data_IF_993430298692
#
_entry.id   IF_993430298692
#
_cell.length_a   1.000
_cell.length_b   1.000
_cell.length_c   1.000
_cell.angle_alpha   90.00
_cell.angle_beta   90.00
_cell.angle_gamma   90.00
#
_symmetry.space_group_name_H-M   'P 1'
#
loop_
_entity.id
_entity.type
_entity.pdbx_description
1 polymer ?
#
# COMPACT_ATOMS: atom_id res chain seq x y z
N UNK A 1 3.66 -24.40 51.08
CA UNK A 1 4.12 -24.14 50.18
C UNK A 1 3.78 -24.85 48.81
N UNK A 2 3.13 -24.01 47.85
CA UNK A 2 3.51 -23.92 46.40
C UNK A 2 2.90 -22.95 45.64
N UNK A 3 3.49 -22.34 45.35
CA UNK A 3 3.77 -20.84 44.06
C UNK A 3 2.74 -20.74 43.15
N UNK A 4 1.88 -19.75 43.45
CA UNK A 4 1.46 -18.93 42.30
C UNK A 4 2.04 -19.15 41.05
N UNK A 5 1.63 -19.68 39.72
CA UNK A 5 2.40 -19.01 38.24
C UNK A 5 1.71 -17.84 38.29
N UNK A 6 1.71 -16.89 38.36
CA UNK A 6 0.63 -15.94 37.33
C UNK A 6 0.98 -15.72 35.94
N UNK A 7 -0.21 -15.85 35.42
CA UNK A 7 -0.46 -15.82 33.95
C UNK A 7 0.39 -13.99 33.58
N UNK A 8 1.58 -13.34 33.53
CA UNK A 8 2.47 -12.33 33.70
C UNK A 8 3.94 -12.75 33.33
N UNK A 9 3.61 -12.63 31.84
CA UNK A 9 4.57 -12.83 30.99
C UNK A 9 4.43 -12.99 29.62
N UNK A 10 3.46 -12.02 29.29
CA UNK A 10 3.02 -11.61 27.46
C UNK A 10 4.37 -10.52 27.95
N UNK A 11 5.69 -10.95 27.40
CA UNK A 11 6.78 -9.72 26.76
C UNK A 11 6.20 -8.73 26.54
N UNK A 12 5.93 -7.47 27.36
CA UNK A 12 5.73 -6.23 26.75
C UNK A 12 7.07 -5.83 25.90
N UNK A 13 6.63 -6.39 24.06
CA UNK A 13 6.60 -5.89 23.45
C UNK A 13 7.72 -4.36 23.28
N UNK A 14 8.67 -4.21 23.26
CA UNK A 14 9.13 -2.67 23.34
C UNK A 14 9.21 -1.97 21.87
N UNK A 15 8.11 -1.77 21.20
CA UNK A 15 8.25 -0.64 20.21
C UNK A 15 9.25 0.20 19.93
N UNK A 16 10.19 -0.16 19.16
CA UNK A 16 11.28 1.29 18.59
C UNK A 16 10.41 2.02 17.98
N UNK A 17 10.05 3.30 18.58
CA UNK A 17 9.90 4.57 17.11
C UNK A 17 10.76 5.36 16.35
N UNK A 18 10.69 5.20 14.83
CA UNK A 18 11.78 5.77 14.17
C UNK A 18 12.02 6.71 15.19
N UNK A 19 13.55 7.20 15.07
CA UNK A 19 14.17 7.92 15.09
C UNK A 19 13.96 9.20 14.10
N UNK A 20 14.09 10.42 13.89
CA UNK A 20 14.20 11.35 12.85
C UNK A 20 14.91 10.85 12.21
N UNK A 21 16.46 10.92 12.39
CA UNK A 21 17.50 10.38 11.60
C UNK A 21 16.83 8.73 10.41
N UNK A 22 16.24 8.08 11.33
CA UNK A 22 16.02 6.29 10.68
C UNK A 22 14.93 6.90 9.85
N UNK A 23 13.64 7.74 10.12
CA UNK A 23 12.78 8.42 8.99
C UNK A 23 12.95 9.02 8.22
N UNK A 24 14.56 9.91 8.09
CA UNK A 24 14.95 10.63 6.96
C UNK A 24 15.69 9.83 6.02
N UNK A 25 16.23 8.45 6.96
CA UNK A 25 16.91 7.38 5.64
C UNK A 25 15.86 6.73 4.91
N UNK A 26 14.54 6.46 5.75
CA UNK A 26 13.54 5.95 4.94
C UNK A 26 13.37 6.76 3.75
N UNK A 27 13.26 7.76 4.50
CA UNK A 27 12.60 9.38 3.41
C UNK A 27 13.21 9.14 1.54
N UNK A 28 14.56 9.11 2.23
CA UNK A 28 15.83 9.00 1.08
C UNK A 28 15.55 8.01 0.35
N UNK A 29 15.56 6.91 0.76
CA UNK A 29 15.92 5.61 0.35
C UNK A 29 13.94 5.55 -0.52
N UNK A 30 13.19 5.95 0.17
CA UNK A 30 11.98 6.13 -1.28
C UNK A 30 11.47 7.10 -1.75
N UNK A 31 12.58 7.89 -1.45
CA UNK A 31 12.77 9.03 -2.92
C UNK A 31 13.35 8.35 -4.00
N UNK A 32 14.59 7.74 -3.73
CA UNK A 32 15.13 6.96 -4.78
C UNK A 32 14.36 5.63 -5.52
N UNK A 33 13.52 5.41 -5.00
CA UNK A 33 12.79 4.59 -5.40
C UNK A 33 11.58 5.16 -6.14
N UNK A 34 10.97 5.75 -5.93
CA UNK A 34 10.03 6.29 -6.61
C UNK A 34 11.03 7.26 -8.06
N UNK A 35 11.84 8.15 -7.90
CA UNK A 35 12.56 8.34 -8.98
C UNK A 35 12.93 7.34 -9.64
N UNK A 36 12.91 6.28 -9.60
CA UNK A 36 13.05 5.03 -10.46
C UNK A 36 12.25 4.85 -11.16
N UNK A 37 11.13 4.75 -10.19
CA UNK A 37 10.10 4.32 -10.76
C UNK A 37 9.51 5.27 -12.10
N UNK A 38 9.52 6.57 -11.98
CA UNK A 38 9.30 7.91 -12.93
C UNK A 38 10.10 7.49 -14.00
N UNK A 39 11.73 7.24 -13.88
CA UNK A 39 12.41 6.70 -15.32
C UNK A 39 12.14 5.75 -15.61
N UNK A 40 11.21 4.46 -15.23
CA UNK A 40 10.94 3.67 -16.27
C UNK A 40 9.78 4.20 -16.88
N UNK A 41 9.21 5.02 -15.74
CA UNK A 41 7.16 5.48 -16.20
C UNK A 41 7.95 5.96 -17.70
N UNK A 42 8.38 7.29 -17.43
CA UNK A 42 8.80 8.25 -18.48
C UNK A 42 9.23 7.27 -19.76
N UNK A 43 10.35 6.34 -19.57
CA UNK A 43 11.18 5.75 -20.61
C UNK A 43 10.09 4.90 -21.40
N UNK A 44 8.96 4.34 -20.84
CA UNK A 44 8.30 3.55 -21.55
C UNK A 44 6.78 4.51 -21.78
N UNK A 45 6.61 5.31 -21.23
CA UNK A 45 5.18 6.07 -21.36
C UNK A 45 4.26 5.40 -20.53
N UNK A 46 4.11 5.59 -19.50
CA UNK A 46 3.34 4.02 -18.65
C UNK A 46 2.81 5.94 -17.72
N UNK A 47 1.88 5.78 -17.42
CA UNK A 47 0.87 7.21 -16.88
C UNK A 47 1.05 7.01 -15.57
N UNK A 48 1.27 7.64 -14.12
CA UNK A 48 1.15 7.24 -13.13
C UNK A 48 1.28 8.69 -12.15
N UNK A 49 0.50 8.64 -10.81
CA UNK A 49 0.30 9.86 -10.48
C UNK A 49 0.36 9.37 -8.95
N UNK A 50 0.96 10.10 -8.08
CA UNK A 50 1.49 10.41 -6.60
C UNK A 50 -0.01 9.78 -5.92
N UNK A 51 -0.39 9.67 -5.00
CA UNK A 51 -1.67 9.19 -4.39
C UNK A 51 -1.61 9.00 -2.79
N UNK A 52 -2.50 9.01 -2.29
CA UNK A 52 -2.55 8.58 -0.57
C UNK A 52 -1.89 9.62 0.39
N UNK A 53 -1.09 9.70 1.11
CA UNK A 53 0.07 10.56 2.07
C UNK A 53 0.92 11.00 1.13
N UNK A 54 1.38 10.53 -0.21
CA UNK A 54 2.69 11.41 -0.87
C UNK A 54 1.76 12.30 -1.72
N UNK A 55 0.84 12.23 -2.27
CA UNK A 55 -0.12 13.49 -2.96
C UNK A 55 -0.29 14.53 -2.06
N UNK A 56 -0.80 14.23 -0.38
CA UNK A 56 -0.68 15.58 0.37
C UNK A 56 0.22 16.06 0.93
N UNK A 57 1.43 14.95 0.81
CA UNK A 57 2.89 15.54 1.14
C UNK A 57 3.45 16.71 0.02
N UNK A 58 3.23 16.18 -1.55
CA UNK A 58 3.32 16.77 -2.51
C UNK A 58 2.90 18.42 -2.57
N UNK A 59 1.41 18.82 -2.13
CA UNK A 59 0.80 19.02 -2.11
C UNK A 59 0.75 21.10 -0.79
N UNK A 60 0.92 19.59 -0.30
CA UNK A 60 1.21 20.12 1.31
C UNK A 60 2.32 20.79 1.79
N UNK A 61 3.31 19.99 1.65
CA UNK A 61 4.65 19.86 2.50
C UNK A 61 5.53 20.14 1.54
N UNK A 62 5.41 19.94 -0.21
CA UNK A 62 6.37 19.94 -0.81
C UNK A 62 7.52 18.95 -0.73
N UNK A 63 6.97 17.36 -0.50
CA UNK A 63 7.48 16.85 0.21
C UNK A 63 6.97 15.23 0.92
N UNK A 64 7.57 14.86 1.66
CA UNK A 64 7.05 13.93 2.88
C UNK A 64 6.36 14.72 3.63
N UNK A 65 5.38 13.86 4.36
CA UNK A 65 4.52 14.62 5.60
C UNK A 65 5.47 13.76 6.74
N UNK A 66 5.69 14.67 7.60
CA UNK A 66 7.13 14.97 8.94
C UNK A 66 7.20 13.05 9.35
N UNK A 67 6.08 13.00 9.74
CA UNK A 67 5.72 11.83 10.89
C UNK A 67 5.09 10.25 9.66
N UNK A 68 4.73 10.59 8.64
CA UNK A 68 4.57 9.69 7.75
C UNK A 68 5.74 8.53 7.09
N UNK A 69 5.61 7.20 6.84
CA UNK A 69 6.39 6.29 6.40
C UNK A 69 6.54 5.91 5.08
N UNK A 70 6.02 6.35 4.70
CA UNK A 70 5.32 5.47 3.43
C UNK A 70 5.59 6.10 1.74
N UNK A 71 5.52 5.63 1.03
CA UNK A 71 5.33 6.43 -0.33
C UNK A 71 4.52 5.84 -1.22
N UNK A 72 3.14 6.28 -2.14
CA UNK A 72 2.58 5.76 -2.67
C UNK A 72 2.23 6.08 -4.27
N UNK A 73 2.55 5.24 -5.00
CA UNK A 73 2.08 5.49 -6.72
C UNK A 73 0.85 5.00 -6.82
N UNK A 74 0.28 5.62 -7.58
CA UNK A 74 -1.30 4.89 -8.37
C UNK A 74 -1.33 4.75 -9.79
N UNK A 75 -1.82 3.79 -10.21
CA UNK A 75 -1.71 3.79 -12.03
C UNK A 75 -3.11 2.93 -12.03
N UNK A 76 -3.57 3.58 -13.61
CA UNK A 76 -4.53 3.07 -14.14
C UNK A 76 -4.27 1.02 -14.18
N UNK A 77 -5.50 0.29 -14.34
CA UNK A 77 -4.91 -0.62 -14.19
C UNK A 77 -4.02 -1.55 -15.52
N UNK A 78 -4.48 -0.92 -16.61
CA UNK A 78 -3.18 -1.13 -18.11
C UNK A 78 -2.20 -0.72 -17.84
N UNK A 79 -1.71 0.34 -17.53
CA UNK A 79 -0.09 0.98 -16.86
C UNK A 79 0.28 0.21 -15.70
N UNK A 80 -0.31 -0.11 -14.60
CA UNK A 80 0.32 -1.31 -13.98
C UNK A 80 0.75 -2.15 -14.16
N UNK A 81 -0.52 -3.19 -15.18
CA UNK A 81 0.22 -4.56 -15.74
C UNK A 81 1.43 -4.06 -16.84
N UNK A 82 1.28 -3.17 -17.63
CA UNK A 82 2.49 -3.05 -18.50
C UNK A 82 3.82 -2.56 -17.76
N UNK A 83 3.34 -1.70 -16.12
CA UNK A 83 4.79 -1.36 -15.56
C UNK A 83 5.05 -2.51 -14.63
N UNK A 84 4.23 -4.05 -14.30
CA UNK A 84 4.68 -5.07 -14.11
C UNK A 84 5.14 -6.32 -14.60
N UNK A 85 5.10 -6.16 -16.17
CA UNK A 85 5.92 -6.95 -17.03
C UNK A 85 7.46 -5.78 -17.01
N UNK A 86 7.52 -4.33 -17.24
CA UNK A 86 9.04 -4.08 -17.52
C UNK A 86 9.86 -3.56 -16.22
N UNK A 87 9.26 -3.22 -15.73
CA UNK A 87 9.57 -3.02 -14.06
C UNK A 87 10.41 -3.96 -13.72
N UNK A 88 10.74 -5.23 -13.54
CA UNK A 88 11.94 -6.46 -12.83
C UNK A 88 12.86 -6.06 -13.98
N UNK A 89 12.85 -6.04 -15.19
CA UNK A 89 14.11 -5.70 -16.19
C UNK A 89 14.82 -4.57 -16.23
N UNK A 90 14.40 -3.32 -15.79
CA UNK A 90 14.45 -2.56 -16.08
C UNK A 90 14.91 -1.62 -14.54
N UNK A 91 14.86 -2.21 -13.06
CA UNK A 91 14.87 -1.79 -12.03
C UNK A 91 16.77 -1.85 -11.62
N UNK A 92 16.67 -0.44 -11.09
CA UNK A 92 18.41 -0.92 -10.31
C UNK A 92 18.98 -1.90 -10.02
N UNK A 93 19.57 -2.74 -9.66
CA UNK A 93 19.91 -3.91 -8.99
C UNK A 93 19.26 -4.01 -7.36
N UNK A 94 19.22 -2.61 -6.82
CA UNK A 94 19.62 -2.35 -5.78
C UNK A 94 17.64 -2.39 -5.03
N UNK A 95 17.25 -2.64 -6.05
CA UNK A 95 15.57 -2.46 -5.65
C UNK A 95 15.23 -3.88 -6.55
N UNK A 96 13.75 -4.32 -6.39
CA UNK A 96 13.05 -5.60 -6.51
C UNK A 96 11.65 -5.09 -6.40
N UNK A 97 10.65 -5.90 -7.41
CA UNK A 97 9.19 -6.03 -7.05
C UNK A 97 8.58 -7.23 -6.66
N UNK A 98 7.85 -7.04 -5.42
CA UNK A 98 7.30 -8.25 -4.53
C UNK A 98 5.87 -7.62 -4.69
N UNK A 99 5.06 -8.93 -5.08
CA UNK A 99 3.62 -8.89 -5.05
C UNK A 99 3.36 -10.33 -4.37
N UNK A 100 1.66 -10.27 -4.47
CA UNK A 100 1.44 -11.61 -4.22
C UNK A 100 1.48 -12.99 -5.03
N UNK A 101 2.26 -12.33 -5.98
CA UNK A 101 2.48 -13.72 -7.45
C UNK A 101 3.65 -14.21 -6.48
N UNK A 102 4.58 -13.76 -6.63
CA UNK A 102 6.06 -14.13 -6.22
C UNK A 102 6.64 -14.09 -4.74
N UNK A 103 5.61 -13.22 -3.66
CA UNK A 103 5.53 -13.08 -2.52
C UNK A 103 4.57 -13.79 -1.86
N UNK A 104 4.42 -14.99 -1.49
CA UNK A 104 2.87 -16.09 -0.97
C UNK A 104 2.65 -15.36 0.33
N UNK A 105 3.63 -14.54 1.05
CA UNK A 105 3.64 -13.95 2.30
C UNK A 105 2.55 -12.61 2.49
N UNK A 106 2.86 -11.74 0.85
CA UNK A 106 1.94 -10.86 0.98
C UNK A 106 -0.05 -10.86 1.13
N UNK A 107 -0.20 -10.28 2.38
CA UNK A 107 -1.86 -10.26 1.97
C UNK A 107 -2.49 -9.87 1.14
N UNK A 108 -1.76 -8.37 1.05
CA UNK A 108 -2.42 -7.50 0.10
C UNK A 108 -1.92 -7.40 -1.42
N UNK A 109 -2.83 -7.07 -2.26
CA UNK A 109 -2.51 -7.67 -3.71
C UNK A 109 -1.58 -6.40 -4.65
N UNK A 110 -1.80 -5.49 -4.37
CA UNK A 110 -1.02 -4.52 -4.31
C UNK A 110 0.25 -4.87 -4.86
N UNK A 111 1.17 -4.27 -5.54
CA UNK A 111 2.81 -4.66 -5.75
C UNK A 111 3.66 -3.27 -5.11
N UNK A 112 4.51 -3.69 -4.27
CA UNK A 112 5.63 -3.27 -3.50
C UNK A 112 6.85 -3.22 -4.53
N UNK A 113 7.63 -2.08 -4.88
CA UNK A 113 9.38 -2.05 -5.24
C UNK A 113 9.69 -1.74 -3.68
N UNK A 114 10.57 -3.07 -3.30
CA UNK A 114 11.54 -2.71 -2.15
C UNK A 114 13.20 -2.44 -2.50
N UNK A 115 13.93 -2.12 -1.26
CA UNK A 115 15.09 -1.92 -1.44
C UNK A 115 15.60 -3.04 -0.49
N UNK A 116 16.40 -3.58 -1.64
CA UNK A 116 17.29 -4.78 -1.29
C UNK A 116 18.39 -4.74 0.22
N UNK A 117 18.93 -5.44 0.86
CA UNK A 117 19.29 -5.43 1.92
C UNK A 117 18.85 -4.57 2.61
N UNK A 118 18.09 -3.99 2.97
CA UNK A 118 17.04 -3.23 3.98
C UNK A 118 16.13 -4.31 4.76
N UNK A 119 16.18 -3.96 6.06
CA UNK A 119 15.49 -4.40 7.24
C UNK A 119 14.39 -3.73 8.50
N UNK A 120 13.15 -3.89 8.30
CA UNK A 120 12.20 -3.04 9.15
C UNK A 120 11.26 -4.23 9.54
N UNK A 121 11.88 -4.76 10.75
CA UNK A 121 10.94 -5.99 11.23
C UNK A 121 10.08 -5.05 11.95
N UNK A 122 8.63 -5.60 11.43
CA UNK A 122 7.47 -4.82 12.45
C UNK A 122 6.68 -6.12 13.83
N UNK A 123 6.05 -6.17 14.35
CA UNK A 123 5.71 -6.89 15.03
C UNK A 123 4.56 -8.00 15.13
N UNK A 124 4.05 -7.40 13.81
CA UNK A 124 2.53 -8.50 13.25
C UNK A 124 2.54 -9.70 13.33
N UNK A 125 3.18 -10.56 14.68
CA UNK A 125 3.07 -11.63 14.45
C UNK A 125 3.89 -12.61 13.80
N UNK A 126 4.17 -13.78 14.38
CA UNK A 126 4.68 -15.11 13.34
C UNK A 126 3.93 -15.29 11.80
N UNK A 127 3.10 -14.83 12.21
CA UNK A 127 2.68 -14.92 10.42
C UNK A 127 2.15 -13.98 9.48
N UNK A 128 2.46 -12.44 10.30
CA UNK A 128 2.99 -11.47 8.87
C UNK A 128 4.43 -11.73 8.41
N UNK A 129 4.32 -12.60 7.34
CA UNK A 129 5.67 -12.59 7.07
C UNK A 129 6.12 -11.81 5.56
N UNK A 130 5.19 -10.63 5.41
CA UNK A 130 5.47 -9.89 4.50
C UNK A 130 7.16 -9.08 4.93
N UNK A 131 7.19 -9.13 3.78
CA UNK A 131 8.62 -8.67 2.92
C UNK A 131 9.37 -7.05 4.09
N UNK A 132 10.32 -7.47 4.85
CA UNK A 132 10.60 -6.20 5.84
C UNK A 132 11.20 -4.97 5.07
N UNK A 133 11.69 -5.27 3.80
CA UNK A 133 12.66 -4.09 3.32
C UNK A 133 11.76 -2.87 3.31
N UNK A 134 12.58 -1.73 3.47
CA UNK A 134 11.96 -0.50 2.88
C UNK A 134 11.32 -1.02 1.36
N UNK A 135 10.27 0.08 1.13
CA UNK A 135 9.33 -0.36 0.34
C UNK A 135 8.57 1.59 -0.14
N UNK A 136 8.37 1.01 -1.32
CA UNK A 136 7.28 2.51 -2.17
C UNK A 136 6.18 1.10 -2.28
N UNK A 137 4.72 1.58 -1.99
CA UNK A 137 3.81 0.39 -2.54
C UNK A 137 3.26 1.48 -4.12
N UNK A 138 2.78 0.56 -5.04
CA UNK A 138 1.93 1.09 -6.29
C UNK A 138 0.85 0.16 -6.33
N UNK A 139 -0.10 0.94 -6.41
CA UNK A 139 -1.44 0.65 -6.46
C UNK A 139 -2.45 0.63 -8.00
N UNK A 140 -3.12 -0.47 -8.30
CA UNK A 140 -4.07 -0.26 -9.38
C UNK A 140 -4.79 0.28 -9.04
N UNK A 141 -5.74 0.83 -9.95
CA UNK A 141 -7.04 1.19 -10.07
C UNK A 141 -7.73 1.01 -10.94
N UNK A 142 -8.50 -0.46 -10.64
CA UNK A 142 -9.31 -1.46 -11.30
C UNK A 142 -10.66 -0.87 -11.95
N UNK A 143 -10.52 -1.36 -13.22
CA UNK A 143 -12.28 -0.72 -13.76
C UNK A 143 -13.68 -1.13 -13.32
N UNK A 144 -14.71 -0.39 -13.05
CA UNK A 144 -15.70 -0.42 -12.36
C UNK A 144 -16.47 -0.89 -13.25
N UNK A 145 -17.29 -1.58 -13.72
CA UNK A 145 -18.92 -1.68 -14.23
C UNK A 145 -19.62 -0.79 -14.26
N UNK A 146 -19.94 -0.44 -15.39
CA UNK A 146 -21.16 0.83 -15.01
C UNK A 146 -22.87 0.51 -14.81
N UNK A 147 -22.91 -0.87 -14.85
CA UNK A 147 -24.14 -1.55 -14.49
C UNK A 147 -24.15 -1.60 -13.23
N UNK A 148 -25.10 -0.67 -12.39
CA UNK A 148 -25.31 -1.15 -11.04
C UNK A 148 -25.30 -2.36 -10.20
N UNK A 149 -26.07 -3.77 -11.07
CA UNK A 149 -26.40 -4.86 -11.08
C UNK A 149 -24.66 -4.97 -10.92
N UNK A 150 -24.31 -5.15 -12.02
CA UNK A 150 -22.91 -5.39 -12.31
C UNK A 150 -21.66 -4.78 -10.96
N UNK A 151 -21.83 -3.76 -10.17
CA UNK A 151 -21.51 -3.12 -9.76
C UNK A 151 -21.65 -3.39 -8.26
N UNK A 152 -22.51 -4.04 -7.79
CA UNK A 152 -23.16 -4.64 -6.16
C UNK A 152 -22.32 -5.75 -6.26
N UNK A 153 -22.46 -6.34 -7.55
CA UNK A 153 -22.21 -8.10 -7.42
C UNK A 153 -20.66 -7.57 -7.27
N UNK A 154 -19.46 -6.87 -8.04
CA UNK A 154 -18.42 -6.83 -8.29
C UNK A 154 -17.80 -6.01 -6.50
N UNK A 155 -18.93 -5.44 -5.92
CA UNK A 155 -18.18 -4.61 -4.37
C UNK A 155 -18.91 -6.49 -3.41
N UNK A 156 -19.86 -6.86 -4.19
CA UNK A 156 -20.08 -7.99 -3.03
C UNK A 156 -18.56 -9.40 -2.89
N UNK A 157 -18.60 -9.52 -4.27
CA UNK A 157 -17.59 -10.40 -4.62
C UNK A 157 -15.96 -9.54 -3.60
N UNK A 158 -15.97 -8.40 -3.63
CA UNK A 158 -14.63 -7.66 -3.50
C UNK A 158 -14.09 -8.15 -1.55
N UNK A 159 -16.06 -7.58 -1.02
CA UNK A 159 -15.73 -7.65 0.16
C UNK A 159 -15.61 -8.40 0.76
N UNK A 160 -16.31 -9.92 0.13
CA UNK A 160 -16.53 -10.89 0.66
C UNK A 160 -14.89 -11.98 0.12
N UNK A 161 -14.15 -11.80 -0.57
CA UNK A 161 -13.22 -11.89 -1.29
C UNK A 161 -12.10 -11.92 0.04
N UNK A 162 -11.69 -10.63 -0.04
CA UNK A 162 -10.93 -10.15 0.77
C UNK A 162 -10.39 -10.60 2.03
N UNK A 163 -11.82 -10.75 2.22
CA UNK A 163 -12.08 -10.95 4.08
C UNK A 163 -12.01 -13.15 4.39
N UNK A 164 -12.36 -13.63 2.96
CA UNK A 164 -11.59 -14.99 2.63
C UNK A 164 -10.17 -15.01 2.64
N UNK A 165 -9.50 -14.05 1.99
CA UNK A 165 -8.03 -13.31 2.17
C UNK A 165 -7.54 -13.58 3.25
N UNK A 166 -8.26 -12.96 4.13
CA UNK A 166 -7.72 -12.66 5.24
C UNK A 166 -8.12 -13.67 6.32
N UNK A 167 -9.17 -14.26 6.44
CA UNK A 167 -9.49 -15.54 7.30
C UNK A 167 -8.31 -17.07 6.81
N UNK A 168 -7.77 -16.86 5.34
CA UNK A 168 -6.38 -17.99 5.00
C UNK A 168 -5.49 -17.64 5.46
N UNK A 169 -5.06 -16.07 5.24
CA UNK A 169 -3.73 -16.08 5.40
C UNK A 169 -3.74 -15.69 7.09
N UNK A 170 -4.65 -15.85 7.92
CA UNK A 170 -4.94 -15.45 9.55
C UNK A 170 -4.32 -14.00 9.58
N UNK A 171 -5.07 -13.69 8.78
CA UNK A 171 -4.67 -11.72 9.01
C UNK A 171 -6.29 -11.04 10.07
N UNK A 172 -5.54 -10.33 10.75
CA UNK A 172 -6.86 -9.88 11.75
C UNK A 172 -8.02 -9.69 11.09
N UNK A 173 -8.78 -10.07 11.19
CA UNK A 173 -10.60 -10.00 10.89
C UNK A 173 -11.96 -9.20 11.62
N UNK A 174 -11.27 -8.18 11.53
CA UNK A 174 -12.37 -7.48 12.28
C UNK A 174 -13.75 -7.18 11.82
N UNK A 175 -14.56 -7.90 11.94
CA UNK A 175 -16.46 -8.28 11.77
C UNK A 175 -16.75 -8.26 12.72
N UNK A 176 -17.96 -8.14 12.62
CA UNK A 176 -19.28 -8.77 13.77
C UNK A 176 -19.42 -10.38 13.48
N UNK A 177 -19.59 -10.70 15.01
CA UNK A 177 -19.72 -12.61 15.00
C UNK A 177 -20.05 -12.86 13.76
N UNK A 178 -21.69 -12.56 13.44
CA UNK A 178 -23.11 -13.03 12.33
C UNK A 178 -22.24 -12.74 10.76
N UNK A 179 -21.29 -11.60 10.58
CA UNK A 179 -20.60 -11.71 9.77
C UNK A 179 -19.00 -12.96 9.93
N UNK A 180 -18.64 -12.91 10.66
CA UNK A 180 -17.11 -13.93 10.58
C UNK A 180 -18.06 -15.19 10.30
N UNK A 181 -19.27 -15.79 11.11
CA UNK A 181 -20.02 -16.81 10.77
C UNK A 181 -20.46 -17.16 9.00
N UNK A 182 -20.84 -16.22 8.53
CA UNK A 182 -21.19 -16.17 6.81
C UNK A 182 -19.69 -16.28 6.15
N UNK A 183 -18.80 -15.39 6.50
CA UNK A 183 -17.41 -15.99 5.88
C UNK A 183 -16.59 -16.92 6.07
N UNK A 184 -16.90 -17.51 7.05
CA UNK A 184 -16.11 -19.03 7.48
C UNK A 184 -17.31 -20.01 6.51
N UNK A 185 -18.32 -20.03 6.58
CA UNK A 185 -19.20 -20.90 5.60
C UNK A 185 -18.56 -20.94 4.29
N UNK A 186 -18.73 -19.38 3.54
CA UNK A 186 -18.30 -19.09 2.19
C UNK A 186 -16.97 -19.16 1.88
N UNK A 187 -15.94 -19.25 2.77
CA UNK A 187 -14.48 -19.60 2.43
C UNK A 187 -14.21 -21.62 2.48
N UNK A 188 -15.58 -22.35 2.87
CA UNK A 188 -14.97 -23.63 2.63
C UNK A 188 -15.19 -24.01 1.02
N UNK A 189 -15.79 -22.87 0.25
CA UNK A 189 -15.85 -23.09 -1.25
C UNK A 189 -14.35 -22.52 -2.10
N UNK A 190 -13.58 -21.85 -0.66
CA UNK A 190 -12.45 -21.55 -1.69
C UNK A 190 -11.21 -22.58 -0.54
N UNK A 191 -10.54 -23.29 -1.03
CA UNK A 191 -9.99 -24.32 -0.65
C UNK A 191 -8.31 -23.83 0.51
N UNK A 192 -7.92 -22.61 -0.16
CA UNK A 192 -6.93 -22.28 0.27
C UNK A 192 -6.60 -21.07 -0.21
N UNK A 193 -5.44 -20.22 0.27
CA UNK A 193 -5.77 -18.88 0.23
C UNK A 193 -4.91 -18.29 -0.77
N UNK A 194 -3.98 -19.32 -1.59
CA UNK A 194 -3.96 -19.05 -3.28
C UNK A 194 -5.52 -18.96 -4.01
N UNK A 195 -6.61 -19.67 -4.05
CA UNK A 195 -7.52 -19.51 -4.69
C UNK A 195 -8.06 -18.33 -3.79
N UNK A 196 -8.11 -18.15 -2.97
CA UNK A 196 -8.63 -16.70 -2.49
C UNK A 196 -8.16 -15.91 -3.01
N UNK A 197 -6.74 -15.72 -3.43
CA UNK A 197 -6.02 -14.23 -3.55
C UNK A 197 -6.32 -14.80 -5.15
N UNK A 198 -6.43 -15.54 -6.12
CA UNK A 198 -6.89 -15.92 -7.90
C UNK A 198 -8.28 -15.12 -7.44
N UNK A 199 -9.22 -15.42 -6.82
CA UNK A 199 -10.63 -15.08 -7.11
C UNK A 199 -10.12 -13.61 -6.66
N UNK A 200 -9.77 -12.98 -5.85
CA UNK A 200 -9.76 -11.69 -5.43
C UNK A 200 -9.11 -11.04 -6.91
N UNK A 201 -8.17 -11.53 -7.25
CA UNK A 201 -7.53 -10.68 -8.70
C UNK A 201 -8.63 -10.82 -10.00
N UNK A 202 -9.20 -12.23 -9.99
CA UNK A 202 -10.53 -12.05 -11.07
C UNK A 202 -11.09 -10.94 -11.29
N UNK A 203 -11.82 -10.85 -9.88
CA UNK A 203 -12.57 -9.43 -9.94
C UNK A 203 -12.21 -8.44 -9.87
N UNK A 204 -10.67 -8.30 -10.00
CA UNK A 204 -10.40 -7.03 -10.34
C UNK A 204 -10.03 -6.46 -11.69
N UNK A 205 -9.39 -7.86 -12.28
CA UNK A 205 -9.07 -7.57 -13.60
C UNK A 205 -10.42 -8.30 -14.96
N UNK A 206 -11.43 -8.55 -14.20
CA UNK A 206 -12.91 -8.82 -15.17
C UNK A 206 -13.24 -7.74 -16.04
N UNK A 207 -12.68 -6.75 -15.64
CA UNK A 207 -13.30 -5.55 -16.51
C UNK A 207 -12.82 -4.52 -17.23
N UNK A 208 -11.56 -5.34 -17.68
CA UNK A 208 -10.04 -4.53 -17.88
C UNK A 208 -10.33 -4.07 -19.24
N UNK A 209 -11.83 -4.47 -20.10
CA UNK A 209 -11.51 -4.92 -21.51
C UNK A 209 -12.59 -3.26 -21.78
N UNK A 210 -13.17 -2.85 -20.40
CA UNK A 210 -14.06 -1.77 -20.48
C UNK A 210 -13.37 -0.39 -20.37
N UNK A 211 -13.52 0.50 -21.29
CA UNK A 211 -13.56 2.21 -21.17
C UNK A 211 -14.71 2.40 -19.96
N UNK A 212 -14.53 1.95 -18.18
CA UNK A 212 -15.52 2.15 -17.56
C UNK A 212 -15.58 3.88 -16.96
N UNK A 213 -16.73 3.69 -16.68
CA UNK A 213 -16.79 5.75 -15.98
C UNK A 213 -16.19 6.08 -14.68
N UNK A 214 -15.87 4.62 -14.37
CA UNK A 214 -15.36 5.15 -12.79
C UNK A 214 -14.78 3.60 -12.73
N UNK A 215 -13.35 4.13 -12.01
CA UNK A 215 -12.12 2.98 -11.85
C UNK A 215 -12.60 3.39 -9.81
N UNK A 216 -11.24 2.00 -9.42
CA UNK A 216 -11.21 1.98 -8.22
C UNK A 216 -10.02 1.58 -7.45
N UNK A 217 -9.66 2.24 -6.62
CA UNK A 217 -8.71 1.30 -5.56
C UNK A 217 -9.13 0.31 -4.87
N UNK A 218 -8.59 -1.06 -4.61
CA UNK A 218 -9.16 -1.99 -4.42
C UNK A 218 -8.29 -2.24 -3.34
N UNK A 219 -7.10 -1.87 -3.29
CA UNK A 219 -6.22 -2.24 -2.00
C UNK A 219 -6.41 -1.18 -1.01
N UNK A 220 -6.90 0.07 -0.95
CA UNK A 220 -7.40 1.28 -0.17
C UNK A 220 -8.33 0.54 0.83
N UNK A 221 -7.85 1.29 2.29
CA UNK A 221 -8.50 1.50 3.46
C UNK A 221 -9.86 2.21 3.64
N UNK A 222 -10.19 3.11 3.26
CA UNK A 222 -11.09 4.04 3.29
C UNK A 222 -12.09 3.63 2.64
N UNK A 223 -12.22 2.14 2.07
CA UNK A 223 -13.56 1.96 1.84
C UNK A 223 -14.16 2.37 0.06
N UNK A 224 -14.96 1.24 -0.09
CA UNK A 224 -14.91 0.81 -1.70
C UNK A 224 -15.71 2.37 -1.92
N UNK A 225 -16.43 3.24 -1.52
CA UNK A 225 -16.96 4.21 -1.97
C UNK A 225 -16.28 5.25 -2.45
N UNK A 226 -15.38 5.78 -1.27
CA UNK A 226 -14.34 6.63 -1.08
C UNK A 226 -13.42 6.65 -2.36
N UNK A 227 -13.13 5.02 -2.43
CA UNK A 227 -12.00 4.96 -3.26
C UNK A 227 -12.31 4.80 -4.51
N UNK A 228 -13.63 4.70 -5.27
CA UNK A 228 -14.33 5.00 -6.25
C UNK A 228 -14.35 6.46 -7.06
N UNK A 229 -13.46 6.26 -7.99
CA UNK A 229 -13.45 7.86 -8.89
C UNK A 229 -13.40 7.87 -10.07
N UNK A 230 -14.41 9.41 -10.53
CA UNK A 230 -14.57 8.86 -12.28
C UNK A 230 -13.33 8.90 -12.80
N UNK A 231 -13.22 7.97 -13.83
CA UNK A 231 -12.20 7.74 -15.11
C UNK A 231 -11.82 8.64 -15.52
N UNK A 232 -12.57 9.86 -16.15
CA UNK A 232 -12.06 11.21 -16.31
C UNK A 232 -10.59 12.11 -15.57
N UNK A 233 -10.90 11.79 -14.49
CA UNK A 233 -9.82 12.14 -13.52
C UNK A 233 -8.11 11.74 -14.07
N UNK A 234 -8.23 10.58 -14.55
CA UNK A 234 -6.91 10.10 -15.04
C UNK A 234 -6.96 10.52 -16.47
N UNK A 235 -7.36 11.49 -17.40
CA UNK A 235 -7.14 11.83 -18.51
C UNK A 235 -5.85 12.79 -18.91
N UNK A 236 -6.21 13.60 -17.30
CA UNK A 236 -4.87 14.41 -17.77
C UNK A 236 -4.19 14.57 -16.29
N UNK A 237 -2.91 14.98 -16.76
CA UNK A 237 -1.47 14.97 -15.32
C UNK A 237 -0.89 16.26 -15.40
N UNK A 238 -0.61 16.34 -14.14
CA UNK A 238 0.29 18.02 -13.60
C UNK A 238 1.26 17.33 -13.13
N UNK A 239 2.11 18.70 -13.65
CA UNK A 239 3.47 18.54 -11.70
C UNK A 239 3.52 18.63 -11.20
N UNK A 240 3.89 17.87 -10.40
CA UNK A 240 3.79 18.46 -8.66
C UNK A 240 5.35 18.07 -7.85
N UNK A 241 5.86 18.58 -7.45
CA UNK A 241 6.73 19.28 -6.66
C UNK A 241 6.88 18.02 -5.30
N UNK A 242 7.78 17.45 -4.61
CA UNK A 242 8.30 16.20 -4.14
C UNK A 242 9.74 16.33 -3.90
N UNK A 243 10.35 16.87 -2.56
CA UNK A 243 11.54 16.40 -2.14
C UNK A 243 12.93 16.73 -3.10
N UNK A 244 12.05 18.06 -3.89
CA UNK A 244 13.12 19.14 -5.26
C UNK A 244 13.01 18.33 -5.88
N UNK A 245 12.32 16.93 -6.68
CA UNK A 245 11.69 16.21 -7.35
C UNK A 245 10.63 16.32 -8.37
N UNK A 246 10.71 16.33 -9.64
CA UNK A 246 9.01 16.87 -10.05
C UNK A 246 8.63 15.30 -10.50
N UNK A 247 7.08 15.10 -10.22
CA UNK A 247 6.30 13.88 -10.15
C UNK A 247 5.18 14.15 -11.02
N UNK A 248 4.35 12.92 -11.39
CA UNK A 248 2.88 13.12 -11.93
C UNK A 248 2.01 13.09 -11.05
N UNK A 249 0.89 14.34 -11.01
CA UNK A 249 -0.39 14.15 -10.04
C UNK A 249 -1.62 14.61 -11.48
N UNK A 250 -2.72 13.52 -11.27
CA UNK A 250 -3.69 13.57 -11.34
C UNK A 250 -4.08 15.24 -11.51
N UNK A 251 -4.68 15.29 -12.65
CA UNK A 251 -5.21 17.18 -12.22
C UNK A 251 -6.60 17.55 -11.21
N UNK A 252 -6.44 16.57 -11.21
CA UNK A 252 -7.88 16.47 -10.35
C UNK A 252 -7.68 16.02 -8.90
N UNK A 253 -6.48 16.41 -8.50
CA UNK A 253 -5.87 16.00 -7.16
C UNK A 253 -6.89 16.77 -5.94
N UNK A 254 -7.10 17.87 -6.15
CA UNK A 254 -7.44 18.22 -5.05
C UNK A 254 -9.23 17.71 -4.98
N UNK A 255 -10.01 17.53 -5.86
CA UNK A 255 -11.26 16.68 -5.49
C UNK A 255 -10.96 15.20 -5.25
N UNK A 256 -9.79 14.68 -5.49
CA UNK A 256 -9.69 12.99 -5.26
C UNK A 256 -9.47 13.30 -3.69
N UNK A 257 -8.36 14.28 -3.52
CA UNK A 257 -8.32 14.30 -1.58
C UNK A 257 -9.17 14.74 -0.75
N UNK A 258 -10.16 15.54 -1.13
CA UNK A 258 -11.25 16.04 -0.36
C UNK A 258 -12.19 14.84 -0.44
N UNK A 259 -12.46 14.23 -1.73
CA UNK A 259 -13.24 12.88 -1.47
C UNK A 259 -12.72 11.65 -0.55
N UNK A 260 -11.46 11.50 -0.53
CA UNK A 260 -11.16 10.57 0.66
C UNK A 260 -10.83 10.84 2.18
N UNK A 261 -10.46 12.15 2.19
CA UNK A 261 -9.72 12.73 3.22
C UNK A 261 -11.02 13.75 3.72
N UNK A 262 -11.59 14.36 2.91
CA UNK A 262 -12.01 15.51 3.52
C UNK A 262 -11.28 16.92 3.35
N UNK A 263 -11.00 17.74 4.64
CA UNK A 263 -9.65 19.33 4.58
C UNK A 263 -9.01 18.62 5.06
N UNK A 264 -8.20 17.64 3.66
CA UNK A 264 -6.67 17.18 3.68
C UNK A 264 -5.52 18.26 4.21
N UNK A 265 -5.59 19.57 3.96
CA UNK A 265 -4.89 20.73 4.23
C UNK A 265 -4.79 21.03 5.78
N UNK A 266 -5.69 21.05 6.40
CA UNK A 266 -5.91 20.66 8.28
C UNK A 266 -4.61 19.51 8.26
N UNK A 267 -3.94 20.20 9.45
CA UNK A 267 -2.70 19.14 9.95
C UNK A 267 -3.79 18.61 11.09
N UNK A 268 -3.75 16.95 10.94
CA UNK A 268 -3.89 16.40 12.55
C UNK A 268 -3.62 16.72 13.43
N UNK A 269 -4.67 16.47 14.96
CA UNK A 269 -4.12 16.27 16.01
C UNK A 269 -2.68 15.93 16.18
N UNK A 270 -1.95 16.77 16.77
CA UNK A 270 -0.63 16.07 17.31
C UNK A 270 -0.57 14.31 17.65
N UNK A 271 -1.37 13.91 18.46
CA UNK A 271 -1.52 13.13 19.07
C UNK A 271 -1.66 11.70 18.05
N UNK A 272 -2.01 12.17 16.74
CA UNK A 272 -2.95 11.72 15.59
C UNK A 272 -1.48 11.71 14.54
N UNK A 273 -0.51 12.24 14.77
CA UNK A 273 0.87 12.47 13.96
C UNK A 273 1.69 11.47 14.30
N UNK A 274 1.57 10.04 14.07
CA UNK A 274 2.49 9.02 14.07
C UNK A 274 2.75 8.16 12.83
N UNK A 275 3.59 7.42 12.93
CA UNK A 275 3.85 6.00 11.66
C UNK A 275 2.83 5.18 11.82
N UNK A 276 2.39 4.95 10.42
CA UNK A 276 1.12 4.22 10.07
C UNK A 276 1.48 2.79 9.86
N UNK A 277 2.57 2.51 8.92
CA UNK A 277 3.08 1.33 8.33
C UNK A 277 4.06 0.85 9.05
N UNK A 278 5.36 1.51 10.05
CA UNK A 278 6.25 0.80 10.27
C UNK A 278 6.50 1.03 11.84
N UNK A 279 6.13 -0.03 12.64
CA UNK A 279 5.81 -0.23 14.39
C UNK A 279 7.36 -0.96 14.29
N UNK A 280 8.17 -0.76 13.88
CA UNK A 280 9.43 -1.29 14.13
C UNK A 280 9.94 -2.14 15.26
N UNK A 281 10.52 -3.04 15.26
CA UNK A 281 11.34 -4.02 16.55
C UNK A 281 12.47 -4.41 16.46
N UNK A 282 13.12 -3.69 14.84
CA UNK A 282 14.28 -4.19 14.60
C UNK A 282 14.67 -3.62 13.31
N UNK A 283 15.61 -2.65 12.78
CA UNK A 283 15.69 -1.59 11.83
C UNK A 283 17.50 -1.71 11.51
N UNK A 284 17.69 -2.37 10.02
CA UNK A 284 18.82 -2.44 9.03
C UNK A 284 19.16 -1.85 8.29
N UNK A 285 19.45 -0.75 8.44
CA UNK A 285 20.24 0.27 7.10
C UNK A 285 21.36 0.27 6.87
N UNK A 286 22.34 -1.09 7.34
CA UNK A 286 23.63 -0.24 7.61
C UNK A 286 24.57 -0.29 5.78
N UNK A 287 23.80 -1.25 5.11
CA UNK A 287 23.85 -1.62 3.61
C UNK A 287 23.77 -0.23 2.25
N UNK A 288 23.24 1.04 3.50
CA UNK A 288 22.51 2.03 2.60
C UNK A 288 23.35 3.27 3.30
N UNK A 289 24.31 3.45 4.50
CA UNK A 289 25.24 4.19 4.86
C UNK A 289 25.09 3.99 6.54
N UNK A 290 25.76 3.14 6.74
CA UNK A 290 25.85 2.76 8.34
C UNK A 290 27.25 4.21 8.71
N UNK A 291 26.57 5.16 8.88
CA UNK A 291 26.66 6.22 9.81
C UNK A 291 25.94 5.84 11.18
N UNK A 292 27.07 5.57 11.81
CA UNK A 292 26.72 4.91 13.34
C UNK A 292 28.03 5.75 13.86
N UNK A 293 28.53 6.60 12.87
CA UNK A 293 29.46 7.29 13.33
C UNK A 293 29.53 8.30 12.90
N UNK A 294 29.38 10.09 14.09
CA UNK A 294 29.64 11.14 13.65
C UNK A 294 28.03 12.21 14.15
N UNK A 295 28.07 11.74 14.99
CA UNK A 295 26.90 12.91 15.99
C UNK A 295 27.75 12.85 17.20
N UNK A 296 29.08 14.00 17.34
CA UNK A 296 29.02 14.52 18.40
C UNK A 296 28.39 16.20 18.51
#
# INVERSE_FOLDING_TARGET
MKKHVSASNLCEKEYVQLSNDDLRIIHELQLQMAVEVRRICEKYGIRYTLCGGSLIGAVRHQGFIPWDDDMDIAMLAKDYERFLEIAPQELDQKFAIINYENSPEMVFVNTRVICRNTVIKNNAGARATAPHEVFIDIFPFDNMPDSKIKCFVHKAIEVIGRRIVYLKTGYPLNVSLYKRIIICLLSIFVPNERCAKKLYRWNQHRFDQNNSKSVVNLCGTYGYRKETVPRRWFSQFVPVQFEGETFSAIAEYDAWLKQVYGDYMALPPENQRVHSHFQPVEIDLTAFGGRKAEIE
#
